data_IF_418969439425
#
_entry.id   IF_418969439425
#
_cell.length_a   1.000
_cell.length_b   1.000
_cell.length_c   1.000
_cell.angle_alpha   90.00
_cell.angle_beta   90.00
_cell.angle_gamma   90.00
#
_symmetry.space_group_name_H-M   'P 1'
#
loop_
_entity.id
_entity.type
_entity.pdbx_description
1 polymer ?
#
# COMPACT_ATOMS: atom_id res chain seq x y z
N UNK A 1 -5.99 33.22 -17.41
CA UNK A 1 -5.51 31.85 -16.38
C UNK A 1 -6.01 30.71 -16.24
N UNK A 2 -6.95 29.74 -17.27
CA UNK A 2 -8.11 29.28 -16.45
C UNK A 2 -7.66 27.89 -15.53
N UNK A 3 -8.52 28.23 -14.71
CA UNK A 3 -8.59 27.08 -13.56
C UNK A 3 -8.85 25.80 -14.25
N UNK A 4 -7.64 25.33 -14.65
CA UNK A 4 -8.13 23.71 -14.93
C UNK A 4 -6.97 22.91 -13.88
N UNK A 5 -7.39 22.99 -12.46
CA UNK A 5 -6.98 21.92 -11.30
C UNK A 5 -8.07 21.19 -11.27
N UNK A 6 -8.36 20.13 -11.76
CA UNK A 6 -9.48 19.07 -11.04
C UNK A 6 -8.58 19.19 -9.34
N UNK A 7 -9.76 19.82 -8.68
CA UNK A 7 -9.41 19.42 -6.99
C UNK A 7 -8.94 18.03 -6.36
N UNK A 8 -8.07 17.46 -6.95
CA UNK A 8 -7.50 16.58 -6.61
C UNK A 8 -6.59 16.16 -5.37
N UNK A 9 -7.08 15.35 -4.41
CA UNK A 9 -6.16 15.15 -2.83
C UNK A 9 -5.78 13.44 -2.80
N UNK A 10 -4.74 13.51 -2.13
CA UNK A 10 -3.82 12.31 -2.31
C UNK A 10 -3.77 11.80 -0.46
N UNK A 11 -4.19 10.67 -0.51
CA UNK A 11 -4.33 10.24 0.40
C UNK A 11 -3.66 9.06 1.16
N UNK A 12 -2.38 8.77 1.54
CA UNK A 12 -1.29 8.09 1.92
C UNK A 12 -2.15 7.21 3.19
N UNK A 13 -2.41 5.37 2.54
CA UNK A 13 -2.58 4.89 3.76
C UNK A 13 -1.33 3.72 4.15
N UNK A 14 -1.15 4.39 5.62
CA UNK A 14 0.26 3.87 6.43
C UNK A 14 0.13 3.08 7.68
N UNK A 15 -0.85 2.16 7.50
CA UNK A 15 -1.16 1.78 8.80
C UNK A 15 -0.63 -0.12 8.85
N UNK A 16 0.13 -0.36 7.98
CA UNK A 16 0.78 -1.65 7.86
C UNK A 16 1.80 -2.21 9.11
N UNK A 17 1.74 -2.99 9.71
CA UNK A 17 3.04 -3.91 10.34
C UNK A 17 4.12 -3.71 10.00
N UNK A 18 3.92 -4.69 8.78
CA UNK A 18 5.02 -4.82 7.89
C UNK A 18 6.04 -5.88 8.78
N UNK A 19 5.29 -6.93 9.54
CA UNK A 19 5.63 -8.06 10.21
C UNK A 19 7.26 -9.04 9.13
N UNK A 20 6.55 -8.97 7.63
CA UNK A 20 7.25 -9.84 6.77
C UNK A 20 9.04 -9.70 6.67
N UNK A 21 9.21 -7.86 6.72
CA UNK A 21 10.46 -7.72 6.81
C UNK A 21 11.61 -8.00 8.33
N UNK A 22 10.69 -8.02 9.06
CA UNK A 22 11.38 -8.68 10.54
C UNK A 22 13.19 -9.30 10.19
N UNK A 23 14.07 -8.74 10.69
CA UNK A 23 14.41 -7.68 11.88
C UNK A 23 14.14 -6.88 11.24
N UNK A 24 14.63 -6.47 10.04
CA UNK A 24 14.61 -4.81 9.46
C UNK A 24 13.37 -3.97 9.73
N UNK A 25 12.01 -4.79 9.83
CA UNK A 25 11.06 -3.95 10.23
C UNK A 25 10.48 -4.14 11.75
N UNK A 26 10.17 -3.25 12.76
CA UNK A 26 10.32 -3.53 13.94
C UNK A 26 8.12 -2.62 14.08
N UNK A 27 7.62 -2.84 15.04
CA UNK A 27 6.79 -2.27 15.95
C UNK A 27 7.05 -0.79 15.11
N UNK A 28 7.85 0.29 15.96
CA UNK A 28 8.35 0.76 16.06
C UNK A 28 9.02 1.60 14.68
N UNK A 29 9.11 0.88 13.73
CA UNK A 29 9.83 0.89 12.45
C UNK A 29 9.25 0.20 11.73
N UNK A 30 7.92 0.11 11.04
CA UNK A 30 7.26 -0.52 10.23
C UNK A 30 7.57 -0.61 8.78
N UNK A 31 7.37 -1.80 7.26
CA UNK A 31 7.85 -1.32 6.44
C UNK A 31 7.62 -0.14 5.61
N UNK A 32 6.63 0.43 5.59
CA UNK A 32 7.05 1.79 5.06
C UNK A 32 8.07 2.77 5.18
N UNK A 33 8.85 2.92 6.73
CA UNK A 33 10.01 3.59 7.06
C UNK A 33 11.25 2.97 6.80
N UNK A 34 11.24 1.55 5.93
CA UNK A 34 12.63 1.02 5.47
C UNK A 34 13.16 1.73 4.56
N UNK A 35 14.34 1.74 4.33
CA UNK A 35 15.30 2.57 3.38
C UNK A 35 16.23 1.59 2.52
N UNK A 36 15.57 0.26 2.39
CA UNK A 36 16.30 -0.24 1.86
C UNK A 36 16.11 -0.31 0.10
N UNK A 37 14.92 -0.02 -0.64
CA UNK A 37 15.00 0.39 -2.24
C UNK A 37 14.89 1.82 -2.65
N UNK A 38 15.98 1.87 -2.92
CA UNK A 38 16.24 3.26 -3.38
C UNK A 38 16.76 4.56 -2.51
N UNK A 39 17.24 4.03 -1.31
CA UNK A 39 17.39 5.23 -0.11
C UNK A 39 16.66 6.12 0.44
N UNK A 40 15.57 6.01 -0.27
CA UNK A 40 13.92 6.84 0.66
C UNK A 40 13.82 6.05 1.21
N UNK A 41 12.68 6.27 2.19
CA UNK A 41 11.39 5.42 2.66
C UNK A 41 10.37 5.09 1.86
N UNK A 42 9.67 3.75 2.11
CA UNK A 42 8.66 3.46 1.06
C UNK A 42 7.90 4.37 1.19
N UNK A 43 7.24 5.00 2.41
CA UNK A 43 6.08 5.95 2.40
C UNK A 43 6.70 7.25 1.80
N UNK A 44 8.01 8.00 2.14
CA UNK A 44 8.10 8.95 1.09
C UNK A 44 8.10 8.90 0.04
N UNK A 45 9.24 7.71 -1.11
CA UNK A 45 8.62 7.21 -2.03
C UNK A 45 7.62 7.69 -2.86
N UNK A 46 6.42 7.08 -2.07
CA UNK A 46 4.34 6.90 -1.64
C UNK A 46 3.90 8.25 -2.32
N UNK A 47 4.38 9.29 -1.59
CA UNK A 47 4.61 10.58 -1.50
C UNK A 47 5.04 11.41 -2.37
N UNK A 48 6.49 11.61 -3.15
CA UNK A 48 7.29 11.92 -4.20
C UNK A 48 6.81 11.46 -5.21
N UNK A 49 6.23 10.49 -5.68
CA UNK A 49 5.75 10.05 -7.24
C UNK A 49 4.59 10.84 -7.58
N UNK A 50 3.94 11.14 -6.53
CA UNK A 50 2.84 11.94 -6.77
C UNK A 50 2.53 13.51 -6.65
N UNK A 51 4.08 13.77 -6.57
CA UNK A 51 4.05 15.10 -6.70
C UNK A 51 4.38 15.50 -8.59
N UNK A 52 3.46 16.84 -8.77
CA UNK A 52 2.98 17.24 -10.30
C UNK A 52 1.98 16.64 -10.24
N UNK A 53 1.17 16.06 -9.64
CA UNK A 53 -0.73 15.92 -9.82
C UNK A 53 -0.84 16.86 -8.35
N UNK A 54 -0.04 16.52 -7.40
CA UNK A 54 -0.65 17.42 -5.78
C UNK A 54 0.21 18.21 -5.39
N UNK A 55 0.15 19.36 -5.09
CA UNK A 55 1.13 19.49 -3.39
C UNK A 55 1.19 18.83 -2.63
N UNK A 56 1.82 19.49 -1.77
CA UNK A 56 1.87 18.64 -0.29
C UNK A 56 0.58 19.05 0.33
N UNK A 57 0.58 20.44 0.34
CA UNK A 57 -0.63 20.92 1.13
C UNK A 57 -1.75 20.19 1.14
N UNK A 58 -2.37 19.11 -0.48
CA UNK A 58 -3.10 18.64 -0.81
C UNK A 58 -3.39 17.04 -0.56
N UNK A 59 -2.09 16.81 0.09
CA UNK A 59 -1.21 15.36 0.67
C UNK A 59 -1.49 15.36 1.92
N UNK A 60 -2.37 14.06 2.27
CA UNK A 60 -2.80 13.38 3.82
C UNK A 60 -2.30 12.15 3.92
N UNK A 61 -2.04 11.98 5.15
CA UNK A 61 -1.41 10.66 6.08
C UNK A 61 -2.31 10.25 6.87
N UNK A 62 -3.41 8.55 6.33
CA UNK A 62 -3.87 8.23 7.59
C UNK A 62 -3.04 7.04 7.74
N UNK A 63 -2.03 6.79 9.25
CA UNK A 63 -1.41 6.21 10.02
C UNK A 63 -1.96 5.67 11.00
N UNK A 64 -1.29 4.68 12.10
CA UNK A 64 -1.20 4.62 13.75
C UNK A 64 -0.83 5.85 14.30
N UNK A 65 -1.99 5.56 15.81
CA UNK A 65 -1.43 6.94 16.48
C UNK A 65 0.02 6.76 16.85
N UNK A 66 0.69 5.53 17.29
CA UNK A 66 2.13 5.31 17.66
C UNK A 66 3.06 5.99 16.28
N UNK A 67 2.68 6.20 15.13
CA UNK A 67 3.71 6.50 14.34
C UNK A 67 3.65 7.69 13.72
N UNK A 68 2.55 8.42 14.08
CA UNK A 68 2.55 9.59 13.76
C UNK A 68 3.51 10.73 13.64
N UNK A 69 4.61 10.75 15.08
CA UNK A 69 5.58 11.43 14.95
C UNK A 69 6.85 10.77 14.09
N UNK A 70 6.65 9.39 13.75
CA UNK A 70 7.42 8.90 13.29
C UNK A 70 7.61 9.32 11.33
N UNK A 71 5.90 9.33 11.41
CA UNK A 71 5.53 10.16 9.90
C UNK A 71 6.03 11.79 9.67
N UNK A 72 5.04 12.04 10.99
CA UNK A 72 5.73 13.85 10.55
C UNK A 72 7.09 13.85 10.47
N UNK A 73 8.07 13.38 11.04
CA UNK A 73 9.62 13.76 10.89
C UNK A 73 10.24 12.97 9.08
N UNK A 74 9.39 12.09 8.84
CA UNK A 74 9.40 11.37 7.52
C UNK A 74 9.40 12.64 6.48
N UNK A 75 8.04 12.87 6.57
CA UNK A 75 7.33 13.80 6.19
C UNK A 75 7.06 15.57 6.42
N UNK A 76 7.98 16.18 6.91
CA UNK A 76 7.74 17.17 6.79
C UNK A 76 7.38 18.48 6.52
N UNK A 77 7.13 18.15 5.30
CA UNK A 77 6.85 19.00 4.54
C UNK A 77 4.45 18.75 3.95
N UNK A 78 4.29 17.93 4.79
CA UNK A 78 2.92 17.61 4.99
C UNK A 78 2.69 18.35 6.13
N UNK A 79 1.12 19.34 5.84
CA UNK A 79 0.61 19.92 6.80
C UNK A 79 0.88 19.08 8.44
N UNK A 80 0.94 18.90 9.41
CA UNK A 80 0.62 18.53 10.75
C UNK A 80 -0.53 17.95 10.72
N UNK A 81 -1.76 18.87 10.52
CA UNK A 81 -3.14 18.67 10.38
C UNK A 81 -3.44 17.57 9.15
N UNK A 82 -2.97 17.24 8.23
CA UNK A 82 -3.26 16.18 7.38
C UNK A 82 -2.92 14.97 7.57
N UNK A 83 -2.06 14.59 8.96
CA UNK A 83 -1.66 13.75 9.64
C UNK A 83 -2.52 13.14 10.67
N UNK A 84 -3.52 12.06 10.50
CA UNK A 84 -4.10 11.49 11.58
C UNK A 84 -3.67 10.25 12.23
N UNK A 85 -3.78 10.39 13.21
CA UNK A 85 -3.61 8.36 13.57
C UNK A 85 -5.02 7.72 14.55
N UNK A 86 -4.73 6.46 13.66
CA UNK A 86 -5.89 5.57 13.75
C UNK A 86 -5.43 5.19 15.28
N UNK A 87 -6.27 5.30 16.41
CA UNK A 87 -6.06 4.94 17.95
C UNK A 87 -6.21 3.42 18.02
N UNK A 88 -6.69 2.40 16.83
CA UNK A 88 -6.51 1.34 17.20
C UNK A 88 -6.54 0.82 15.61
N UNK A 89 -6.34 -0.43 15.29
CA UNK A 89 -6.35 -1.23 13.96
C UNK A 89 -8.03 -1.86 13.46
N UNK A 90 -8.12 -1.50 12.93
CA UNK A 90 -9.73 -1.65 11.67
C UNK A 90 -9.29 -1.48 10.79
N UNK A 91 -8.27 -2.61 10.22
CA UNK A 91 -8.08 -2.57 8.71
C UNK A 91 -8.48 -1.30 7.98
N UNK A 92 -8.47 -1.91 6.54
CA UNK A 92 -8.54 -0.45 5.80
C UNK A 92 -9.68 0.29 5.36
N UNK A 93 -11.27 -0.27 5.54
CA UNK A 93 -12.41 0.14 5.77
C UNK A 93 -12.37 1.48 6.43
N UNK A 94 -12.12 1.44 7.49
CA UNK A 94 -12.05 2.30 8.30
C UNK A 94 -10.98 3.35 8.30
N UNK A 95 -9.73 3.05 7.86
CA UNK A 95 -8.56 3.89 7.47
C UNK A 95 -9.38 5.07 6.00
N UNK A 96 -9.79 4.25 4.85
CA UNK A 96 -10.85 5.06 3.72
C UNK A 96 -11.46 5.75 3.96
N UNK A 97 -12.40 5.45 4.99
CA UNK A 97 -14.16 6.18 5.15
C UNK A 97 -12.84 7.64 6.26
N UNK A 98 -12.12 7.36 7.11
CA UNK A 98 -11.58 8.39 7.49
C UNK A 98 -10.95 9.18 6.66
N UNK A 99 -10.12 8.68 5.73
CA UNK A 99 -9.51 9.80 4.70
C UNK A 99 -10.23 10.44 3.57
N UNK A 100 -11.66 10.06 3.48
CA UNK A 100 -12.52 10.30 2.89
C UNK A 100 -13.18 11.57 3.99
N UNK A 101 -13.21 11.48 4.82
CA UNK A 101 -13.73 12.55 5.91
C UNK A 101 -12.59 13.74 6.02
N UNK A 102 -11.33 13.30 6.06
CA UNK A 102 -10.55 14.33 6.24
C UNK A 102 -10.09 15.03 5.00
N UNK A 103 -10.17 14.45 3.60
CA UNK A 103 -9.29 14.96 2.33
C UNK A 103 -11.02 15.62 2.19
N UNK A 104 -12.22 14.81 2.55
CA UNK A 104 -13.76 15.94 2.10
C UNK A 104 -14.40 17.18 2.33
N UNK A 105 -13.58 17.49 3.42
CA UNK A 105 -13.43 18.44 4.21
C UNK A 105 -13.50 20.20 3.68
N UNK A 106 -13.03 19.84 2.36
CA UNK A 106 -13.61 21.48 1.64
C UNK A 106 -14.45 21.25 0.01
N UNK A 107 -15.23 20.08 0.38
CA UNK A 107 -16.50 20.10 -0.51
C UNK A 107 -16.32 19.00 -1.67
N UNK A 108 -16.60 18.54 -2.65
CA UNK A 108 -16.67 17.71 -3.42
C UNK A 108 -15.86 17.70 -4.23
N UNK A 109 -14.64 17.23 -4.16
CA UNK A 109 -12.97 16.62 -5.34
C UNK A 109 -12.77 15.54 -5.04
N UNK A 110 -11.95 14.77 -6.16
CA UNK A 110 -11.47 13.93 -6.48
C UNK A 110 -10.28 13.75 -5.24
N UNK A 111 -10.91 12.58 -4.85
CA UNK A 111 -9.90 11.85 -3.87
C UNK A 111 -9.16 10.45 -4.14
N UNK A 112 -8.05 10.64 -3.87
CA UNK A 112 -7.10 9.44 -4.54
C UNK A 112 -6.32 8.28 -3.29
N UNK A 113 -7.09 7.35 -2.82
CA UNK A 113 -5.92 6.23 -2.15
C UNK A 113 -4.82 5.86 -2.22
N UNK A 114 -3.48 5.49 -1.61
CA UNK A 114 -2.54 5.06 -2.15
C UNK A 114 -1.65 4.31 -0.72
N UNK A 115 -0.90 3.21 -1.15
CA UNK A 115 -0.43 2.43 -0.11
C UNK A 115 1.14 3.25 0.27
N UNK A 116 1.24 2.77 0.83
CA UNK A 116 2.68 3.50 1.57
C UNK A 116 4.05 2.53 1.30
N UNK A 117 3.44 1.45 0.97
CA UNK A 117 4.75 0.29 1.16
C UNK A 117 4.59 -0.68 0.16
N UNK A 118 4.33 0.04 -0.82
CA UNK A 118 4.78 -0.25 -2.75
C UNK A 118 5.50 -0.13 -3.37
N UNK A 119 5.93 -0.41 -4.39
CA UNK A 119 7.66 0.03 -5.01
C UNK A 119 6.66 0.02 -6.35
N UNK A 120 7.37 1.13 -7.26
CA UNK A 120 7.13 1.57 -8.52
C UNK A 120 8.10 2.24 -9.12
N UNK A 121 8.43 0.94 -10.11
CA UNK A 121 9.62 2.02 -10.73
C UNK A 121 10.03 3.07 -11.89
N UNK A 122 8.74 2.92 -12.79
CA UNK A 122 8.55 4.29 -13.40
C UNK A 122 7.45 5.02 -13.31
N UNK A 123 8.19 6.01 -11.92
CA UNK A 123 7.48 7.34 -11.74
C UNK A 123 6.77 8.28 -12.50
N UNK A 124 7.49 7.99 -14.10
CA UNK A 124 6.69 8.98 -15.08
C UNK A 124 5.37 8.97 -15.68
N UNK A 125 5.33 6.63 -15.44
CA UNK A 125 4.32 6.09 -16.02
C UNK A 125 3.16 5.62 -15.21
N UNK A 126 3.66 5.86 -13.83
CA UNK A 126 2.66 5.69 -12.52
C UNK A 126 1.64 7.12 -12.44
N UNK A 127 2.22 8.31 -12.62
CA UNK A 127 1.82 9.82 -12.69
C UNK A 127 0.73 10.22 -14.33
N UNK A 128 1.18 9.29 -15.27
CA UNK A 128 0.09 8.76 -16.40
C UNK A 128 -1.48 7.82 -16.12
N UNK A 129 -0.80 7.37 -15.82
CA UNK A 129 -1.93 6.13 -15.21
C UNK A 129 -3.02 6.71 -13.83
N UNK A 130 -2.24 7.61 -13.19
CA UNK A 130 -2.91 8.37 -12.05
C UNK A 130 -3.63 9.45 -12.54
N UNK A 131 -3.22 10.02 -13.65
CA UNK A 131 -3.84 11.05 -14.02
C UNK A 131 -5.02 10.61 -14.83
N UNK A 132 -5.00 9.46 -15.70
CA UNK A 132 -5.98 9.16 -16.66
C UNK A 132 -7.28 8.85 -15.78
N UNK A 133 -6.82 7.80 -14.37
CA UNK A 133 -7.65 7.56 -13.04
C UNK A 133 -8.30 8.46 -12.66
N UNK A 134 -7.70 10.05 -12.61
CA UNK A 134 -8.56 11.15 -11.87
C UNK A 134 -9.48 11.22 -12.73
N UNK A 135 -9.04 11.69 -13.91
CA UNK A 135 -9.71 12.20 -15.47
C UNK A 135 -11.07 11.27 -15.11
N UNK A 136 -11.31 9.99 -15.02
CA UNK A 136 -12.25 8.85 -15.24
C UNK A 136 -12.97 8.90 -14.08
N UNK A 137 -12.73 9.16 -12.91
CA UNK A 137 -13.34 9.55 -11.67
C UNK A 137 -13.96 10.90 -11.58
N UNK A 138 -13.48 11.78 -12.55
CA UNK A 138 -14.34 12.93 -12.16
C UNK A 138 -15.74 13.04 -13.10
N UNK A 139 -15.48 12.04 -14.19
CA UNK A 139 -16.93 11.79 -14.94
C UNK A 139 -18.19 11.45 -14.59
N UNK A 140 -18.15 10.85 -13.08
CA UNK A 140 -19.51 9.89 -13.19
C UNK A 140 -19.03 9.38 -11.36
N UNK A 141 -19.92 8.60 -10.61
CA UNK A 141 -19.99 7.92 -9.30
C UNK A 141 -19.49 6.78 -9.62
N UNK A 142 -18.21 6.45 -9.80
CA UNK A 142 -17.43 4.92 -9.81
C UNK A 142 -16.12 5.05 -9.28
N UNK A 143 -15.97 3.97 -8.52
CA UNK A 143 -14.67 4.26 -7.82
C UNK A 143 -13.51 3.36 -8.99
N UNK A 144 -12.41 4.66 -9.44
CA UNK A 144 -11.55 3.85 -10.23
C UNK A 144 -10.23 3.15 -9.57
N UNK A 145 -10.23 1.91 -10.07
CA UNK A 145 -8.72 1.29 -9.47
C UNK A 145 -7.89 0.96 -9.88
N UNK A 146 -6.56 0.99 -9.91
CA UNK A 146 -5.48 0.89 -10.86
C UNK A 146 -5.04 -0.63 -11.14
N UNK A 147 -5.64 -1.51 -12.42
CA UNK A 147 -5.47 -2.62 -12.29
C UNK A 147 -3.85 -2.94 -12.95
N UNK A 148 -3.14 -4.09 -12.48
CA UNK A 148 -1.85 -4.14 -12.87
C UNK A 148 -1.63 -5.90 -13.53
N UNK A 149 -1.08 -5.78 -14.42
CA UNK A 149 -0.79 -6.93 -15.20
C UNK A 149 -0.29 -7.94 -14.46
N UNK A 150 -1.08 -9.26 -14.28
CA UNK A 150 -0.64 -9.82 -13.67
C UNK A 150 0.64 -11.04 -13.92
N UNK A 151 1.76 -11.35 -13.61
CA UNK A 151 2.53 -12.23 -13.79
C UNK A 151 3.00 -13.65 -13.47
N UNK A 152 1.98 -14.13 -12.18
CA UNK A 152 1.67 -15.21 -12.02
C UNK A 152 0.21 -15.44 -11.19
N UNK A 153 -0.30 -16.39 -10.78
CA UNK A 153 -1.64 -16.74 -9.77
C UNK A 153 -1.85 -16.79 -8.49
N UNK A 154 -0.91 -15.31 -8.24
CA UNK A 154 -1.08 -14.34 -6.48
C UNK A 154 -2.74 -14.47 -5.89
N UNK A 155 -2.53 -15.81 -4.95
CA UNK A 155 -3.72 -15.80 -3.70
C UNK A 155 -3.80 -14.30 -2.93
N UNK A 156 -2.62 -13.86 -2.66
CA UNK A 156 -2.49 -12.93 -1.75
C UNK A 156 -3.01 -11.42 -2.34
N UNK A 157 -3.80 -11.24 -3.50
CA UNK A 157 -3.72 -9.99 -3.99
C UNK A 157 -5.44 -9.97 -4.78
N UNK A 158 -6.20 -9.03 -4.55
CA UNK A 158 -7.51 -8.81 -5.17
C UNK A 158 -7.15 -8.81 -6.58
N UNK A 159 -8.85 -8.98 -7.47
CA UNK A 159 -8.40 -9.58 -9.00
C UNK A 159 -9.52 -8.23 -9.35
N UNK A 160 -9.96 -7.98 -10.42
CA UNK A 160 -10.17 -6.98 -11.30
C UNK A 160 -10.32 -7.44 -12.69
N UNK A 161 -11.48 -7.35 -12.85
CA UNK A 161 -11.95 -7.44 -14.50
C UNK A 161 -12.11 -6.31 -14.93
N UNK A 162 -10.96 -5.90 -16.02
CA UNK A 162 -10.74 -4.50 -17.11
C UNK A 162 -11.62 -4.30 -17.30
N UNK A 163 -12.53 -5.29 -18.43
CA UNK A 163 -13.69 -4.65 -18.56
C UNK A 163 -15.42 -3.94 -17.98
N UNK A 164 -15.42 -5.31 -17.17
CA UNK A 164 -16.64 -5.22 -16.46
C UNK A 164 -16.39 -4.63 -14.75
N UNK A 165 -15.18 -4.32 -14.49
CA UNK A 165 -14.95 -3.82 -13.14
C UNK A 165 -15.52 -4.82 -12.11
N UNK A 166 -15.57 -5.81 -12.20
CA UNK A 166 -15.80 -7.30 -11.61
C UNK A 166 -14.74 -7.37 -10.64
N UNK A 167 -14.90 -7.06 -9.41
CA UNK A 167 -13.81 -6.89 -8.02
C UNK A 167 -13.76 -8.70 -7.19
N UNK A 168 -12.94 -8.99 -6.95
CA UNK A 168 -12.80 -10.34 -6.61
C UNK A 168 -11.47 -9.96 -5.24
N UNK A 169 -11.76 -10.10 -4.55
CA UNK A 169 -10.77 -9.88 -3.03
C UNK A 169 -9.91 -11.76 -2.85
N UNK A 170 -8.68 -11.43 -2.88
CA UNK A 170 -8.01 -13.11 -2.60
C UNK A 170 -8.24 -14.30 -3.01
N UNK A 171 -8.96 -14.81 -4.11
CA UNK A 171 -9.64 -15.95 -4.94
C UNK A 171 -8.20 -16.81 -4.14
N UNK A 172 -8.93 -18.03 -4.81
CA UNK A 172 -8.12 -19.29 -4.37
C UNK A 172 -7.33 -19.78 -5.70
N UNK A 173 -6.57 -20.22 -5.45
CA UNK A 173 -5.70 -20.55 -6.41
C UNK A 173 -6.34 -20.92 -7.85
N UNK A 174 -7.50 -21.79 -7.84
CA UNK A 174 -8.05 -22.40 -9.22
C UNK A 174 -8.33 -21.21 -9.52
N UNK A 175 -8.79 -20.22 -8.76
CA UNK A 175 -9.72 -19.26 -9.46
C UNK A 175 -8.49 -17.89 -10.28
N UNK A 176 -7.67 -17.65 -9.02
CA UNK A 176 -6.40 -17.32 -9.76
C UNK A 176 -5.91 -17.62 -10.93
N UNK A 177 -6.02 -18.84 -11.59
CA UNK A 177 -5.18 -19.62 -12.36
C UNK A 177 -6.46 -19.23 -13.74
N UNK A 178 -7.56 -18.98 -13.59
CA UNK A 178 -8.67 -19.22 -14.07
C UNK A 178 -8.73 -17.38 -14.57
N UNK A 179 -8.67 -16.12 -13.62
CA UNK A 179 -8.48 -15.25 -14.04
C UNK A 179 -6.95 -14.33 -14.72
N UNK A 180 -6.10 -14.96 -14.14
CA UNK A 180 -4.77 -15.16 -15.63
C UNK A 180 -5.30 -15.29 -17.14
N UNK A 181 -6.14 -15.62 -17.22
CA UNK A 181 -6.51 -16.79 -19.07
C UNK A 181 -7.74 -15.68 -19.22
N UNK A 182 -8.54 -15.42 -18.55
CA UNK A 182 -9.34 -14.37 -18.65
C UNK A 182 -8.85 -13.10 -19.14
N UNK A 183 -7.74 -12.98 -18.74
CA UNK A 183 -7.49 -11.54 -19.00
C UNK A 183 -7.69 -10.09 -17.69
N UNK A 184 -8.11 -10.76 -16.35
CA UNK A 184 -8.19 -10.08 -15.51
C UNK A 184 -6.75 -9.07 -14.81
N UNK A 185 -6.89 -8.29 -13.98
CA UNK A 185 -5.63 -7.47 -13.68
C UNK A 185 -5.36 -7.98 -11.71
N UNK A 186 -4.42 -7.76 -11.50
CA UNK A 186 -4.15 -7.57 -10.17
C UNK A 186 -4.93 -5.60 -9.61
N UNK A 187 -5.26 -5.83 -8.66
CA UNK A 187 -6.14 -4.35 -7.73
C UNK A 187 -4.46 -4.50 -7.33
N UNK A 188 -3.97 -2.92 -7.45
CA UNK A 188 -2.78 -2.47 -6.99
C UNK A 188 -3.12 -1.82 -5.69
N UNK A 189 -4.47 -2.05 -4.79
CA UNK A 189 -4.93 -1.09 -4.10
C UNK A 189 -4.86 0.00 -3.68
N UNK A 190 -5.01 0.71 -4.87
CA UNK A 190 -5.58 2.10 -5.44
C UNK A 190 -6.39 2.70 -5.52
N UNK A 191 -7.15 3.34 -5.28
CA UNK A 191 -8.53 3.95 -5.48
C UNK A 191 -8.91 5.44 -5.47
N UNK A 192 -9.13 5.84 -6.64
CA UNK A 192 -9.50 7.40 -7.22
C UNK A 192 -11.34 7.23 -7.13
N UNK A 193 -12.11 8.45 -6.80
CA UNK A 193 -12.96 8.19 -6.69
C UNK A 193 -13.10 10.29 -6.19
N UNK A 194 -14.73 10.64 -6.61
CA UNK A 194 -15.07 11.82 -6.29
C UNK A 194 -15.74 11.43 -4.96
N UNK A 195 -15.40 12.53 -4.04
CA UNK A 195 -15.86 12.11 -2.63
C UNK A 195 -16.88 11.77 -2.35
N UNK A 196 -18.19 12.28 -2.75
CA UNK A 196 -19.62 12.11 -2.79
C UNK A 196 -19.67 10.28 -3.14
N UNK A 197 -18.89 10.19 -4.41
CA UNK A 197 -18.90 8.83 -4.58
C UNK A 197 -18.86 7.98 -3.45
N UNK A 198 -17.63 7.97 -2.92
CA UNK A 198 -16.99 7.10 -1.54
C UNK A 198 -18.34 7.45 -0.29
N UNK A 199 -18.72 8.52 -0.10
CA UNK A 199 -19.24 8.65 0.94
C UNK A 199 -20.64 8.04 0.46
N UNK A 200 -21.34 7.94 -0.99
CA UNK A 200 -22.27 6.98 -1.43
C UNK A 200 -22.13 5.37 -1.09
N UNK A 201 -21.24 5.39 -1.16
CA UNK A 201 -20.76 3.85 -1.49
C UNK A 201 -20.05 3.16 -0.36
N UNK A 202 -19.74 4.34 0.69
CA UNK A 202 -20.23 3.90 2.57
C UNK A 202 -21.27 3.66 2.77
N UNK A 203 -22.28 4.30 2.70
CA UNK A 203 -23.67 4.48 3.10
C UNK A 203 -24.37 3.70 2.70
N UNK A 204 -24.20 2.83 1.32
CA UNK A 204 -25.00 2.22 0.76
C UNK A 204 -24.51 0.00 0.93
N UNK A 205 -23.07 0.32 1.39
CA UNK A 205 -22.43 -0.63 1.51
C UNK A 205 -21.31 -1.06 2.67
N UNK A 206 -21.21 -0.14 4.28
CA UNK A 206 -20.96 -0.35 5.13
C UNK A 206 -21.23 0.80 5.75
N UNK A 207 -22.66 1.04 6.08
CA UNK A 207 -23.05 2.05 7.09
C UNK A 207 -22.36 1.95 7.86
N UNK A 208 -22.02 0.93 8.87
CA UNK A 208 -21.11 1.31 10.29
C UNK A 208 -20.08 2.36 10.19
N UNK A 209 -19.62 2.38 8.94
CA UNK A 209 -18.03 3.51 8.66
C UNK A 209 -18.65 4.56 7.97
N UNK A 210 -19.64 4.94 7.13
CA UNK A 210 -20.09 6.32 7.03
C UNK A 210 -19.87 7.79 7.60
N UNK A 211 -19.97 7.66 9.08
CA UNK A 211 -19.82 8.26 10.05
C UNK A 211 -18.29 9.75 10.14
N UNK A 212 -17.64 8.21 10.21
CA UNK A 212 -15.66 8.88 9.24
C UNK A 212 -16.18 9.77 8.06
N UNK A 213 -16.91 9.64 7.34
CA UNK A 213 -16.63 10.36 5.79
C UNK A 213 -17.11 11.49 6.21
N UNK A 214 -18.14 12.12 7.51
CA UNK A 214 -18.41 12.86 7.30
C UNK A 214 -16.99 14.43 7.48
N UNK A 215 -16.17 13.78 8.14
CA UNK A 215 -14.71 14.71 8.19
C UNK A 215 -15.04 15.50 9.73
N UNK A 216 -14.39 16.88 9.85
CA UNK A 216 -14.39 17.82 10.78
C UNK A 216 -13.92 16.73 12.95
N UNK A 217 -14.83 16.61 13.23
CA UNK A 217 -14.66 16.13 14.61
C UNK A 217 -15.14 14.91 14.78
N UNK A 218 -15.46 14.28 13.58
CA UNK A 218 -15.33 12.42 13.04
C UNK A 218 -14.25 12.44 12.91
N UNK A 219 -12.96 12.73 12.66
CA UNK A 219 -11.87 12.50 12.57
C UNK A 219 -10.82 12.88 13.19
N UNK A 220 -11.12 13.66 14.44
CA UNK A 220 -10.38 14.30 15.18
C UNK A 220 -10.66 14.41 16.84
N UNK A 221 -9.62 14.25 17.32
CA UNK A 221 -10.09 14.26 19.48
C UNK A 221 -10.66 12.94 19.55
N UNK A 222 -11.63 13.10 20.40
CA UNK A 222 -11.96 12.23 21.44
C UNK A 222 -13.15 11.78 20.68
N UNK A 223 -14.04 12.23 19.86
CA UNK A 223 -14.88 11.69 19.36
C UNK A 223 -14.35 11.04 17.97
N UNK A 224 -13.42 11.47 17.56
CA UNK A 224 -13.14 10.07 16.81
C UNK A 224 -12.28 9.06 17.53
N UNK A 225 -11.99 9.11 18.45
CA UNK A 225 -11.83 7.34 19.44
C UNK A 225 -12.50 6.78 19.22
N UNK A 226 -14.16 7.65 20.02
CA UNK A 226 -15.13 6.86 20.19
C UNK A 226 -15.90 6.17 19.35
N UNK A 227 -15.85 6.69 17.87
CA UNK A 227 -16.76 6.13 16.56
C UNK A 227 -15.71 5.51 16.03
N UNK A 228 -13.92 5.50 16.06
CA UNK A 228 -12.86 4.56 16.05
C UNK A 228 -13.29 2.74 16.50
N UNK A 229 -13.65 2.97 17.60
CA UNK A 229 -13.70 2.14 18.48
C UNK A 229 -14.85 1.45 18.45
N UNK A 230 -15.62 2.07 17.88
CA UNK A 230 -17.36 0.70 17.65
C UNK A 230 -16.99 0.69 15.94
N UNK A 231 -16.34 1.32 15.25
CA UNK A 231 -16.20 0.43 14.15
C UNK A 231 -15.87 -1.20 13.63
N UNK A 232 -16.11 -1.65 12.78
CA UNK A 232 -16.12 -2.93 12.58
C UNK A 232 -14.47 -3.12 11.56
N UNK A 233 -14.00 -4.45 11.93
CA UNK A 233 -12.88 -4.48 11.20
C UNK A 233 -13.03 -5.18 10.32
N UNK A 234 -12.54 -4.33 8.82
CA UNK A 234 -13.14 -5.28 7.89
C UNK A 234 -12.26 -4.38 6.46
N UNK A 235 -11.76 -4.85 5.56
CA UNK A 235 -11.03 -4.30 4.61
C UNK A 235 -12.10 -3.12 3.76
N UNK A 236 -11.44 -2.02 3.03
CA UNK A 236 -12.40 -1.60 2.03
C UNK A 236 -13.04 -2.32 0.68
N UNK A 237 -12.18 -3.57 0.41
CA UNK A 237 -11.91 -4.10 -0.77
C UNK A 237 -13.24 -5.13 -0.16
N UNK A 238 -13.13 -5.81 0.36
CA UNK A 238 -14.56 -6.77 1.15
C UNK A 238 -15.61 -5.67 1.75
N UNK A 239 -15.43 -4.56 2.24
CA UNK A 239 -16.51 -4.05 2.84
C UNK A 239 -17.66 -3.19 2.07
N UNK A 240 -16.73 -2.93 0.43
CA UNK A 240 -17.49 -1.52 -0.12
C UNK A 240 -16.80 -1.92 -1.82
N UNK A 241 -15.76 -2.35 -2.00
CA UNK A 241 -15.14 -2.38 -3.68
C UNK A 241 -16.17 -3.63 -4.50
N UNK A 242 -15.70 -5.25 -3.16
CA UNK A 242 -16.66 -6.22 -3.92
C UNK A 242 -18.12 -6.03 -4.04
N UNK A 243 -19.12 -5.53 -3.22
CA UNK A 243 -20.24 -5.40 -3.48
C UNK A 243 -20.72 -4.06 -4.48
N UNK A 244 -19.64 -2.96 -4.51
CA UNK A 244 -19.99 -2.11 -5.49
C UNK A 244 -19.49 -2.26 -6.61
N UNK A 245 -18.56 -3.23 -7.04
CA UNK A 245 -18.26 -4.09 -8.62
C UNK A 245 -19.55 -4.67 -8.91
N UNK A 246 -20.38 -5.26 -8.11
CA UNK A 246 -21.32 -5.96 -8.88
C UNK A 246 -22.83 -5.28 -8.93
N UNK A 247 -22.61 -3.96 -8.81
CA UNK A 247 -23.85 -2.45 -9.08
C UNK A 247 -23.08 -2.05 -10.44
N UNK A 248 -21.87 -2.21 -10.80
CA UNK A 248 -20.71 -1.88 -11.83
C UNK A 248 -20.63 -0.34 -11.24
N UNK A 249 -20.58 -0.33 -10.48
CA UNK A 249 -19.62 1.18 -9.52
C UNK A 249 -18.35 1.45 -10.08
N UNK A 250 -17.51 0.08 -10.31
CA UNK A 250 -16.32 0.13 -10.18
C UNK A 250 -15.54 -0.17 -11.70
N UNK A 251 -14.47 0.89 -11.61
CA UNK A 251 -13.67 1.24 -13.58
C UNK A 251 -12.62 0.67 -12.59
N UNK A 252 -11.82 0.38 -14.22
CA UNK A 252 -10.24 0.45 -14.01
C UNK A 252 -9.98 1.18 -15.20
N UNK A 253 -8.73 1.34 -14.33
CA UNK A 253 -7.13 1.92 -15.52
C UNK A 253 -5.95 0.79 -15.31
N UNK A 254 -5.91 -0.31 -16.47
CA UNK A 254 -4.44 -0.70 -16.46
C UNK A 254 -3.65 0.16 -16.72
N UNK A 255 -2.21 -0.27 -15.12
CA UNK A 255 -1.00 0.21 -15.21
C UNK A 255 -0.11 -0.75 -15.84
N UNK A 256 1.35 0.39 -16.14
CA UNK A 256 2.19 -0.47 -16.61
C UNK A 256 3.43 0.60 -16.30
N UNK A 257 3.89 0.00 -15.10
CA UNK A 257 4.62 1.41 -14.41
C UNK A 257 5.90 0.50 -13.45
N UNK A 258 6.35 -0.87 -13.45
CA UNK A 258 6.33 -1.61 -12.43
C UNK A 258 6.23 -1.71 -11.00
N UNK A 259 5.20 -1.76 -11.00
CA UNK A 259 4.36 -1.96 -9.57
C UNK A 259 4.40 -3.50 -8.86
N UNK A 260 5.08 -3.26 -7.78
CA UNK A 260 5.49 -4.37 -6.64
C UNK A 260 4.99 -4.23 -5.18
N UNK A 261 4.24 -4.87 -4.93
CA UNK A 261 3.97 -4.79 -3.08
C UNK A 261 4.99 -5.16 -2.49
N UNK A 262 5.88 -5.53 -3.15
CA UNK A 262 7.19 -5.84 -1.82
C UNK A 262 6.84 -6.49 -0.87
N UNK A 263 6.41 -7.75 -0.98
CA UNK A 263 5.70 -8.32 0.20
C UNK A 263 6.93 -9.10 1.25
N UNK A 264 7.77 -9.32 0.82
CA UNK A 264 8.87 -10.29 1.70
C UNK A 264 10.36 -9.61 0.94
N UNK A 265 11.25 -10.38 1.94
CA UNK A 265 12.72 -10.47 1.25
C UNK A 265 12.84 -11.25 0.21
N UNK A 266 11.45 -11.64 -0.46
CA UNK A 266 11.62 -12.27 -1.92
C UNK A 266 12.05 -10.83 -2.91
N UNK A 267 11.45 -9.90 -2.42
CA UNK A 267 12.26 -8.68 -3.71
C UNK A 267 13.01 -8.53 -3.77
N UNK A 268 14.18 -8.89 -2.74
CA UNK A 268 15.72 -8.47 -3.05
C UNK A 268 15.92 -8.89 -3.74
N UNK A 269 15.55 -10.33 -4.59
CA UNK A 269 16.00 -10.68 -5.37
C UNK A 269 15.98 -10.08 -6.99
N UNK A 270 14.74 -8.90 -7.04
CA UNK A 270 14.51 -8.31 -7.66
C UNK A 270 15.00 -6.80 -7.86
N UNK A 271 15.28 -6.35 -6.77
CA UNK A 271 15.80 -5.10 -6.99
C UNK A 271 17.13 -5.28 -6.82
N UNK A 272 17.95 -5.95 -5.92
CA UNK A 272 19.27 -5.74 -6.08
C UNK A 272 19.89 -6.58 -7.04
N UNK A 273 21.28 -6.10 -7.12
CA UNK A 273 22.56 -7.11 -8.34
C UNK A 273 22.54 -8.49 -7.58
N UNK A 274 22.74 -9.15 -8.51
CA UNK A 274 23.41 -10.72 -8.14
C UNK A 274 24.81 -11.35 -8.40
N UNK A 275 25.02 -11.55 -7.48
CA UNK A 275 26.48 -12.21 -7.92
C UNK A 275 26.69 -13.39 -8.90
N UNK A 276 27.77 -13.45 -9.33
CA UNK A 276 27.67 -14.81 -10.23
C UNK A 276 27.27 -16.51 -10.20
N UNK A 277 27.14 -16.38 -8.65
CA UNK A 277 26.36 -17.48 -7.61
C UNK A 277 24.81 -17.17 -7.23
N UNK A 278 24.27 -16.13 -7.78
CA UNK A 278 23.11 -15.66 -7.41
C UNK A 278 23.16 -15.29 -5.96
N UNK A 279 23.75 -14.71 -5.59
CA UNK A 279 23.56 -14.23 -3.97
C UNK A 279 23.41 -12.51 -4.23
N UNK A 280 22.42 -12.74 -3.52
CA UNK A 280 22.70 -10.91 -3.23
C UNK A 280 22.86 -10.77 -1.97
N UNK A 281 24.13 -9.37 -1.72
CA UNK A 281 24.89 -8.72 -0.74
C UNK A 281 24.51 -7.81 -0.66
N UNK A 282 23.64 -7.28 0.46
CA UNK A 282 23.71 -5.80 1.04
C UNK A 282 24.65 -5.63 2.51
N UNK A 283 25.49 -4.65 1.93
CA UNK A 283 26.19 -4.03 3.39
C UNK A 283 27.55 -5.15 3.59
N UNK A 284 28.08 -5.53 4.68
CA UNK A 284 29.36 -5.97 4.52
C UNK A 284 28.71 -7.57 4.69
N UNK A 285 29.02 -8.26 3.23
CA UNK A 285 28.65 -9.92 3.34
C UNK A 285 30.04 -10.19 2.72
N UNK A 286 30.46 -11.50 3.24
CA UNK A 286 31.51 -12.43 2.24
C UNK A 286 30.82 -13.76 2.28
N UNK A 287 31.04 -13.96 0.76
CA UNK A 287 30.04 -15.25 0.69
C UNK A 287 31.33 -16.17 -0.45
N UNK A 288 31.24 -17.55 0.43
CA UNK A 288 32.32 -18.66 -0.21
C UNK A 288 31.57 -19.76 -0.55
N UNK A 289 31.93 -20.32 -1.94
CA UNK A 289 31.27 -21.29 -2.28
C UNK A 289 29.57 -21.93 -1.63
N UNK A 290 29.22 -20.41 -1.95
CA UNK A 290 27.80 -21.08 -1.76
C UNK A 290 26.69 -19.58 -2.14
N UNK A 291 25.40 -20.31 -3.04
CA UNK A 291 24.80 -20.03 -4.01
C UNK A 291 23.09 -20.01 -3.53
N UNK A 292 22.39 -18.62 -4.29
CA UNK A 292 21.65 -18.11 -4.35
C UNK A 292 21.04 -17.75 -2.56
N UNK A 293 21.68 -17.18 -2.03
CA UNK A 293 21.48 -16.50 -0.98
C UNK A 293 21.05 -14.99 -0.83
N UNK A 294 20.45 -14.41 0.24
CA UNK A 294 20.12 -13.17 0.14
C UNK A 294 20.53 -12.73 1.84
N UNK A 295 21.65 -11.71 1.60
CA UNK A 295 22.65 -11.29 2.65
C UNK A 295 22.34 -9.67 2.92
N UNK A 296 21.94 -9.45 4.02
CA UNK A 296 21.52 -8.00 4.54
C UNK A 296 22.03 -7.92 6.11
N UNK A 297 23.18 -7.13 5.53
CA UNK A 297 23.96 -6.97 6.94
C UNK A 297 23.57 -5.74 7.19
N UNK A 298 22.86 -5.07 8.24
CA UNK A 298 23.03 -3.76 8.95
C UNK A 298 23.64 -3.70 10.86
N UNK A 299 24.49 -4.74 11.02
CA UNK A 299 25.08 -4.32 11.90
C UNK A 299 26.68 -5.60 12.06
N UNK A 300 26.41 -6.29 12.30
CA UNK A 300 27.64 -6.92 12.17
C UNK A 300 27.73 -7.99 10.79
N UNK A 301 28.53 -7.93 10.11
CA UNK A 301 29.24 -8.68 9.01
C UNK A 301 28.76 -10.04 8.81
N UNK A 302 28.08 -10.14 7.68
CA UNK A 302 27.69 -11.94 7.19
C UNK A 302 28.77 -12.51 6.42
N UNK A 303 29.09 -13.97 7.05
CA UNK A 303 29.85 -14.82 6.32
C UNK A 303 29.33 -16.01 5.93
N UNK A 304 28.78 -16.88 4.76
CA UNK A 304 28.50 -17.82 4.43
C UNK A 304 29.68 -18.51 3.14
N UNK A 305 29.46 -19.51 4.20
CA UNK A 305 30.17 -20.58 3.39
C UNK A 305 29.51 -21.93 3.16
N UNK A 306 29.37 -22.48 1.60
CA UNK A 306 28.94 -23.21 1.45
C UNK A 306 27.75 -24.06 1.51
N UNK A 307 26.97 -22.72 2.03
CA UNK A 307 25.47 -23.22 1.74
C UNK A 307 24.68 -21.99 0.51
N UNK A 308 23.26 -22.31 0.59
CA UNK A 308 22.61 -22.51 -0.39
C UNK A 308 21.43 -21.99 -0.07
N UNK A 309 20.58 -21.25 -0.76
CA UNK A 309 19.13 -20.68 -1.06
C UNK A 309 18.68 -20.32 0.90
N UNK A 310 19.35 -19.55 1.34
CA UNK A 310 19.25 -18.69 2.61
C UNK A 310 18.95 -17.45 2.20
N UNK A 311 18.06 -16.57 3.32
CA UNK A 311 18.13 -15.53 3.93
C UNK A 311 18.64 -14.96 4.93
N UNK A 312 19.63 -14.45 5.39
CA UNK A 312 20.52 -14.14 6.14
C UNK A 312 20.11 -12.61 6.19
N UNK A 313 19.76 -11.92 7.81
CA UNK A 313 19.55 -10.96 8.00
C UNK A 313 20.27 -10.26 9.43
N UNK A 314 20.74 -9.86 9.63
CA UNK A 314 21.63 -8.97 10.73
C UNK A 314 20.97 -7.19 10.86
N UNK A 315 20.81 -7.61 12.18
CA UNK A 315 20.41 -5.88 12.75
C UNK A 315 21.33 -5.84 13.97
N UNK A 316 21.28 -4.75 14.88
CA UNK A 316 22.06 -4.73 15.80
C UNK A 316 21.26 -5.67 16.99
N UNK A 317 19.51 -5.88 16.99
CA UNK A 317 19.10 -6.55 18.12
C UNK A 317 18.62 -7.76 17.66
N UNK A 318 18.73 -8.38 16.53
CA UNK A 318 18.53 -9.44 15.51
C UNK A 318 19.22 -10.52 14.40
N UNK A 319 19.20 -11.65 14.61
CA UNK A 319 19.33 -12.34 13.24
C UNK A 319 18.29 -13.13 13.13
N UNK A 320 18.38 -12.85 11.78
CA UNK A 320 17.45 -13.94 10.93
C UNK A 320 18.16 -14.76 10.30
N UNK A 321 18.00 -16.41 10.24
CA UNK A 321 18.27 -17.23 8.66
C UNK A 321 17.03 -18.28 8.50
N UNK A 322 16.90 -17.83 7.30
CA UNK A 322 15.76 -18.60 7.34
C UNK A 322 15.85 -19.72 5.72
N UNK A 323 15.23 -20.35 5.50
CA UNK A 323 15.22 -20.88 4.08
C UNK A 323 14.62 -20.18 2.97
N UNK A 324 14.83 -19.65 1.85
CA UNK A 324 14.97 -18.60 0.84
C UNK A 324 13.29 -19.13 0.39
N UNK A 325 12.88 -20.32 0.25
CA UNK A 325 11.34 -20.80 -0.01
C UNK A 325 10.60 -20.71 0.35
N UNK A 326 10.67 -20.49 2.09
CA UNK A 326 9.79 -19.99 3.27
C UNK A 326 9.62 -18.92 3.51
N UNK A 327 10.49 -17.84 3.56
CA UNK A 327 9.90 -16.33 4.01
C UNK A 327 9.03 -15.88 3.62
N UNK A 328 7.51 -16.76 3.37
CA UNK A 328 6.32 -15.89 3.58
C UNK A 328 5.50 -16.30 4.60
N UNK A 329 6.48 -17.19 5.09
CA UNK A 329 5.80 -17.77 6.54
C UNK A 329 6.84 -16.67 7.96
N UNK A 330 7.03 -16.16 7.31
CA UNK A 330 7.92 -15.30 8.57
C UNK A 330 7.11 -15.00 9.20
N UNK A 331 5.48 -14.69 9.59
CA UNK A 331 4.76 -14.58 10.51
C UNK A 331 4.78 -15.80 11.92
N UNK A 332 5.19 -16.77 11.39
CA UNK A 332 5.47 -18.25 12.41
C UNK A 332 6.34 -17.80 14.00
N UNK A 333 7.10 -17.36 13.57
CA UNK A 333 8.06 -16.53 14.19
C UNK A 333 7.33 -15.86 15.34
N UNK A 334 6.35 -15.15 15.10
CA UNK A 334 5.73 -13.85 16.00
C UNK A 334 4.05 -14.58 16.80
N UNK A 335 3.62 -16.13 16.64
CA UNK A 335 2.40 -16.89 16.27
C UNK A 335 2.69 -17.62 18.02
#
# INVERSE_FOLDING_TARGET
MAKNSTDFKAVILAGGSGERFWPLSTPEKPKQFLRVFGGESLIRQSVTRLLGLVRFEDVYVVTSKDLVNATRRELPEIPAKNIIGEPMRRDTGAAVAAGVGLAGAGGDGVVGFFPSDQMVAAPIRFRATVKRAIARAAKGPQIVTIGIRPTFPATGFGYVDPEAGRFVEKPDLRRAKAYLKDGFLWNAGMFIAQTSTFRSAFASYAPDLVSLCDGGESVKGARFRELYEAMPKVSFDVAVMEPFSKAGGVAVVPGDFGWDDVGSFAAFDTYFPHDSRGNVREGPCTVVEADNNICVARSARISLLGVKNLVVVTTKDAVLVAEKSRISEMKKLFS
#
